data_IF_362743910099
#
_entry.id   IF_362743910099
#
_cell.length_a   1.000
_cell.length_b   1.000
_cell.length_c   1.000
_cell.angle_alpha   90.00
_cell.angle_beta   90.00
_cell.angle_gamma   90.00
#
_symmetry.space_group_name_H-M   'P 1'
#
loop_
_entity.id
_entity.type
_entity.pdbx_description
1 polymer ?
#
# COMPACT_ATOMS: atom_id res chain seq x y z
N UNK A 1 7.53 17.28 -19.98
CA UNK A 1 8.43 18.25 -18.75
C UNK A 1 8.39 19.68 -18.91
N UNK A 2 7.91 20.50 -17.80
CA UNK A 2 7.72 22.38 -18.37
C UNK A 2 8.88 22.91 -18.69
N UNK A 3 10.00 22.09 -18.82
CA UNK A 3 11.74 22.72 -18.48
C UNK A 3 12.20 22.63 -20.29
N UNK A 4 11.67 21.69 -21.44
CA UNK A 4 12.21 21.88 -22.58
C UNK A 4 13.57 20.56 -22.86
N UNK A 5 13.62 19.78 -21.75
CA UNK A 5 14.25 19.14 -21.74
C UNK A 5 14.23 17.66 -22.62
N UNK A 6 14.97 17.02 -23.22
CA UNK A 6 14.90 16.31 -24.19
C UNK A 6 15.36 14.66 -23.10
N UNK A 7 14.25 14.46 -22.65
CA UNK A 7 14.19 13.21 -22.71
C UNK A 7 14.13 11.58 -22.86
N UNK A 8 15.22 10.93 -22.88
CA UNK A 8 15.36 9.32 -23.73
C UNK A 8 15.02 8.72 -22.76
N UNK A 9 14.36 7.90 -23.40
CA UNK A 9 13.77 6.05 -22.85
C UNK A 9 15.04 5.15 -23.23
N UNK A 10 16.16 5.22 -22.03
CA UNK A 10 16.81 3.82 -22.62
C UNK A 10 16.90 2.15 -21.93
N UNK A 11 15.38 2.21 -21.40
CA UNK A 11 15.33 0.65 -21.60
C UNK A 11 13.61 1.20 -20.39
N UNK A 12 12.83 0.05 -20.67
CA UNK A 12 11.83 -0.23 -20.00
C UNK A 12 11.80 -1.97 -19.16
N UNK A 13 10.77 -1.89 -18.32
CA UNK A 13 10.87 -3.28 -17.55
C UNK A 13 8.96 -3.33 -18.26
N UNK A 14 8.68 -4.95 -18.24
CA UNK A 14 7.23 -5.41 -18.99
C UNK A 14 6.56 -4.96 -17.35
N UNK A 15 4.83 -4.66 -17.62
CA UNK A 15 4.09 -4.57 -16.45
C UNK A 15 4.53 -6.05 -15.13
N UNK A 16 4.53 -5.15 -13.83
CA UNK A 16 4.47 -6.22 -13.24
C UNK A 16 3.11 -6.16 -11.65
N UNK A 17 1.53 -6.65 -12.63
CA UNK A 17 0.67 -6.60 -12.43
C UNK A 17 0.68 -6.73 -10.48
N UNK A 18 0.97 -7.84 -10.22
CA UNK A 18 1.47 -8.04 -8.94
C UNK A 18 2.16 -8.48 -7.90
N UNK A 19 3.30 -6.71 -8.49
CA UNK A 19 4.46 -6.39 -7.77
C UNK A 19 4.05 -5.54 -6.78
N UNK A 20 2.68 -5.47 -6.40
CA UNK A 20 2.47 -4.88 -5.27
C UNK A 20 1.25 -5.47 -4.70
N UNK A 21 0.98 -5.64 -3.52
CA UNK A 21 0.02 -6.43 -2.63
C UNK A 21 -0.56 -5.47 -1.44
N UNK A 22 -1.79 -5.91 -1.26
CA UNK A 22 -2.24 -5.20 0.39
C UNK A 22 -1.87 -7.11 1.22
N UNK A 23 -1.35 -7.03 2.02
CA UNK A 23 -0.96 -7.87 3.06
C UNK A 23 -1.56 -8.23 4.39
N UNK A 24 -1.91 -9.47 4.84
CA UNK A 24 -2.85 -9.35 6.06
C UNK A 24 -1.85 -10.74 6.74
N UNK A 25 -1.97 -10.94 8.34
CA UNK A 25 -1.72 -12.25 8.65
C UNK A 25 -2.18 -13.43 8.24
N UNK A 26 -1.50 -14.63 8.35
CA UNK A 26 -2.20 -15.75 7.62
C UNK A 26 -3.73 -16.04 8.42
N UNK A 27 -4.03 -15.85 9.68
CA UNK A 27 -4.84 -15.98 10.49
C UNK A 27 -5.25 -14.98 10.87
N UNK A 28 -5.33 -13.84 10.04
CA UNK A 28 -6.29 -12.74 10.10
C UNK A 28 -7.72 -12.96 9.40
N UNK A 29 -8.96 -12.05 10.02
CA UNK A 29 -10.30 -12.33 9.72
C UNK A 29 -10.63 -11.49 8.44
N UNK A 30 -9.32 -10.84 8.01
CA UNK A 30 -9.69 -9.92 7.41
C UNK A 30 -9.80 -10.47 5.73
N UNK A 31 -10.42 -10.74 5.19
CA UNK A 31 -10.81 -11.29 3.72
C UNK A 31 -10.65 -9.85 2.47
N UNK A 32 -11.68 -8.94 2.58
CA UNK A 32 -11.87 -7.98 2.26
C UNK A 32 -11.19 -6.20 2.15
N UNK A 33 -11.01 -6.04 1.31
CA UNK A 33 -10.69 -4.16 1.59
C UNK A 33 -11.27 -3.49 2.15
N UNK A 34 -12.74 -3.64 1.88
CA UNK A 34 -13.83 -3.34 3.12
C UNK A 34 -13.81 -3.33 4.66
N UNK A 35 -13.36 -4.55 5.02
CA UNK A 35 -12.47 -4.84 6.60
C UNK A 35 -11.48 -4.11 6.96
N UNK A 36 -10.75 -3.24 6.35
CA UNK A 36 -9.99 -2.59 6.60
C UNK A 36 -10.24 -0.92 7.55
N UNK A 37 -11.83 -1.23 7.37
CA UNK A 37 -12.15 -0.07 8.01
C UNK A 37 -12.05 0.18 9.88
N UNK A 38 -11.20 0.79 10.48
CA UNK A 38 -11.06 1.40 11.65
C UNK A 38 -9.69 0.25 11.93
N UNK A 39 -9.22 -0.14 10.99
CA UNK A 39 -7.77 -1.25 10.95
C UNK A 39 -6.43 -0.07 10.98
N UNK A 40 -5.43 -0.50 11.29
CA UNK A 40 -3.68 0.03 11.53
C UNK A 40 -3.79 -0.70 10.49
N UNK A 41 -3.47 0.14 9.43
CA UNK A 41 -2.59 -0.10 7.88
C UNK A 41 -1.59 0.64 7.72
N UNK A 42 -0.26 -0.08 7.86
CA UNK A 42 1.31 -0.12 7.46
C UNK A 42 1.15 0.36 5.62
N UNK A 43 1.84 1.34 5.37
CA UNK A 43 2.85 1.41 4.48
C UNK A 43 3.57 2.85 4.16
N UNK A 44 4.53 2.76 3.18
CA UNK A 44 5.46 3.97 3.16
C UNK A 44 4.88 5.34 2.44
N UNK A 45 4.62 6.32 3.32
CA UNK A 45 4.21 7.74 2.66
C UNK A 45 4.69 8.30 1.39
N UNK A 46 3.92 8.39 0.16
CA UNK A 46 4.17 9.24 -0.80
C UNK A 46 4.64 7.86 -2.27
N UNK A 47 4.52 6.48 -1.68
CA UNK A 47 4.91 5.71 -2.79
C UNK A 47 4.17 5.26 -4.16
N UNK A 48 4.20 4.74 -4.91
CA UNK A 48 3.33 3.50 -5.42
C UNK A 48 2.29 2.45 -4.91
N UNK A 49 2.69 2.22 -3.70
CA UNK A 49 1.79 1.61 -2.46
C UNK A 49 1.01 2.60 -2.00
N UNK A 50 0.90 3.78 -1.86
CA UNK A 50 0.01 4.91 -1.57
C UNK A 50 -0.94 5.03 -2.53
N UNK A 51 -0.63 5.31 -3.67
CA UNK A 51 -1.81 5.13 -4.39
C UNK A 51 -2.69 3.60 -4.85
N UNK A 52 -2.06 2.66 -4.68
CA UNK A 52 -2.60 1.74 -4.56
C UNK A 52 -3.66 1.17 -3.32
N UNK A 53 -3.11 1.91 -2.25
CA UNK A 53 -4.39 1.68 -1.11
C UNK A 53 -5.44 2.87 -1.53
N UNK A 54 -5.31 3.73 -1.65
CA UNK A 54 -6.32 4.87 -1.93
C UNK A 54 -7.38 3.91 -3.10
N UNK A 55 -6.82 3.76 -3.88
CA UNK A 55 -8.03 3.06 -4.72
C UNK A 55 -8.37 1.83 -4.81
N UNK A 56 -7.60 1.24 -3.89
CA UNK A 56 -8.12 0.04 -3.11
C UNK A 56 -9.42 0.34 -2.07
N UNK A 57 -9.17 1.32 -1.30
CA UNK A 57 -10.57 1.71 -0.57
C UNK A 57 -11.10 2.48 -0.77
N UNK A 58 -11.04 3.12 -2.20
CA UNK A 58 -11.84 3.60 -2.86
C UNK A 58 -13.25 2.67 -3.83
N UNK A 59 -12.72 1.35 -4.66
CA UNK A 59 -13.33 0.82 -4.82
C UNK A 59 -14.16 -0.23 -3.75
N UNK A 60 -13.67 -0.36 -2.48
CA UNK A 60 -14.33 -1.30 -1.56
C UNK A 60 -15.55 0.00 -0.69
N UNK A 61 -15.69 1.22 -1.44
CA UNK A 61 -16.65 2.51 -0.97
C UNK A 61 -15.62 2.80 1.03
N UNK A 62 -14.73 2.39 1.18
CA UNK A 62 -14.15 3.35 2.38
C UNK A 62 -13.76 4.67 1.90
N UNK A 63 -13.40 5.83 2.35
CA UNK A 63 -12.86 6.94 2.69
C UNK A 63 -11.23 6.64 3.15
N UNK A 64 -10.25 7.05 2.74
CA UNK A 64 -8.87 7.11 3.52
C UNK A 64 -8.75 7.04 5.24
N UNK A 65 -10.06 8.48 5.13
CA UNK A 65 -10.39 8.40 7.13
C UNK A 65 -11.09 7.45 7.88
N UNK A 66 -11.31 6.21 6.77
CA UNK A 66 -12.14 5.30 7.83
C UNK A 66 -10.57 4.51 7.77
N UNK A 67 -9.70 4.51 7.79
CA UNK A 67 -8.64 3.93 8.22
C UNK A 67 -7.87 4.22 9.17
N UNK A 68 -6.76 3.96 9.43
CA UNK A 68 -5.77 4.02 10.41
C UNK A 68 -4.03 4.30 9.86
N UNK A 69 -4.00 4.76 9.00
CA UNK A 69 -2.11 4.54 8.04
C UNK A 69 -1.31 4.82 8.88
N UNK A 70 -0.33 3.91 9.08
CA UNK A 70 0.79 3.55 9.52
C UNK A 70 2.18 4.02 8.85
N UNK A 71 2.82 5.41 8.83
CA UNK A 71 4.14 5.57 8.06
C UNK A 71 4.91 4.94 8.62
N UNK A 72 5.78 3.40 7.65
CA UNK A 72 7.02 3.17 8.13
C UNK A 72 7.83 2.93 7.01
N UNK A 73 9.08 2.60 7.27
CA UNK A 73 9.97 2.13 6.20
C UNK A 73 9.64 0.51 5.71
N UNK A 74 9.91 0.19 5.08
CA UNK A 74 9.83 -1.67 4.43
C UNK A 74 10.66 -2.11 5.63
N UNK A 75 11.52 -2.05 6.20
CA UNK A 75 11.84 -2.53 7.45
C UNK A 75 11.31 -2.33 8.61
N UNK A 76 10.71 -1.36 8.43
CA UNK A 76 9.76 -1.39 10.05
C UNK A 76 8.70 -1.66 10.38
N UNK A 77 7.92 -1.52 8.56
CA UNK A 77 6.56 -2.33 8.45
C UNK A 77 6.25 -3.59 8.63
N UNK A 78 7.98 -4.35 8.33
CA UNK A 78 7.72 -5.94 8.31
C UNK A 78 8.07 -6.14 10.09
N UNK A 79 9.05 -5.52 10.33
CA UNK A 79 8.66 -5.61 11.93
C UNK A 79 7.46 -5.80 12.86
N UNK A 80 6.82 -4.43 12.53
CA UNK A 80 5.84 -3.96 12.87
C UNK A 80 4.42 -4.74 12.50
N UNK A 81 4.28 -5.78 11.23
CA UNK A 81 3.73 -6.38 10.88
C UNK A 81 3.52 -7.54 11.51
N UNK A 82 4.83 -8.51 11.25
CA UNK A 82 5.34 -9.65 12.37
C UNK A 82 4.88 -9.71 13.76
N UNK A 83 5.12 -8.55 14.34
CA UNK A 83 4.40 -8.61 15.59
C UNK A 83 2.85 -8.42 16.26
N UNK A 84 2.19 -7.97 14.96
CA UNK A 84 1.08 -7.95 15.12
C UNK A 84 0.33 -6.31 15.61
N UNK A 85 1.51 -5.24 15.31
CA UNK A 85 1.08 -3.96 15.41
C UNK A 85 0.33 -3.18 14.64
N UNK A 86 0.20 -3.79 13.66
CA UNK A 86 -0.43 -3.36 12.47
C UNK A 86 -1.65 -4.33 11.94
N UNK A 87 -2.41 -4.17 11.84
CA UNK A 87 -3.67 -5.18 11.13
C UNK A 87 -3.42 -5.58 9.38
N UNK A 88 -2.88 -4.80 8.50
CA UNK A 88 -2.42 -5.22 7.40
C UNK A 88 -1.48 -4.04 6.61
N UNK A 89 -0.52 -4.65 5.85
CA UNK A 89 0.31 -3.77 5.41
C UNK A 89 0.65 -4.13 3.74
N UNK A 90 0.64 -2.00 3.39
CA UNK A 90 0.59 -2.33 1.49
C UNK A 90 2.24 -2.24 1.44
N UNK A 91 2.72 -3.24 0.15
CA UNK A 91 4.55 -3.17 -0.15
C UNK A 91 4.02 -3.93 -1.17
N UNK A 92 5.58 -3.84 -1.51
CA UNK A 92 5.93 -4.39 -3.49
C UNK A 92 6.78 -5.39 -2.85
#
# INVERSE_FOLDING_TARGET
QAGGVDFVYIGNEPPAPRGEAIVVAQDSPINTVAQLRGKKVALNKGSNVHFLLVKALQQAGLAYTDIHPVYLTPADARAAFVQGSVDAWVIW
#
